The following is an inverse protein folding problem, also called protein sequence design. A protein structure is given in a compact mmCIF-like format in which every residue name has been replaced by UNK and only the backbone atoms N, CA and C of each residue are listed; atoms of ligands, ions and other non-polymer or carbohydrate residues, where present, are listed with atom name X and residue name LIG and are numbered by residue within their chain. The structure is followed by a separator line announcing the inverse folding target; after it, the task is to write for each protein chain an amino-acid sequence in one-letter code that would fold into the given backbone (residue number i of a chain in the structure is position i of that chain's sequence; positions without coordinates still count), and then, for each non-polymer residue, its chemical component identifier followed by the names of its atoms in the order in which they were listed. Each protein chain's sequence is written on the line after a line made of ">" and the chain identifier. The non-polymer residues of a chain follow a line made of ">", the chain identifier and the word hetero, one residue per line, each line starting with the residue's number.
data_IF_760789761278
#
_entry.id   IF_760789761278
#
_cell.length_a   1.000
_cell.length_b   1.000
_cell.length_c   1.000
_cell.angle_alpha   90.00
_cell.angle_beta   90.00
_cell.angle_gamma   90.00
#
_symmetry.space_group_name_H-M   'P 1'
#
loop_
_entity.id
_entity.type
_entity.pdbx_description
1 polymer ?
#
# COMPACT_ATOMS: atom_id res chain seq x y z
N UNK A 1 14.69 14.23 17.16
CA UNK A 1 14.33 14.79 15.64
C UNK A 1 12.92 15.33 15.28
N UNK A 2 12.46 16.84 14.51
CA UNK A 2 10.96 16.84 14.81
C UNK A 2 10.63 16.01 13.21
N UNK A 3 9.66 15.15 13.57
CA UNK A 3 9.05 14.28 12.30
C UNK A 3 8.03 14.98 11.66
N UNK A 4 7.35 16.33 12.19
CA UNK A 4 6.72 17.09 11.33
C UNK A 4 6.59 17.36 10.28
N UNK A 5 7.66 17.36 9.52
CA UNK A 5 8.11 17.75 8.58
C UNK A 5 9.10 16.83 7.54
N UNK A 6 8.99 15.39 7.81
CA UNK A 6 9.65 14.44 7.23
C UNK A 6 8.91 14.14 5.85
N UNK A 7 9.62 13.56 4.90
CA UNK A 7 8.55 13.23 3.57
C UNK A 7 9.31 12.61 2.67
N UNK A 8 8.79 11.88 1.67
CA UNK A 8 9.34 11.41 0.54
C UNK A 8 9.10 12.32 -0.60
N UNK A 9 10.61 12.89 -1.05
CA UNK A 9 10.46 13.24 -2.09
C UNK A 9 10.51 12.74 -3.04
N UNK A 10 9.17 12.74 -3.95
CA UNK A 10 9.41 11.70 -5.22
C UNK A 10 9.37 12.85 -6.48
N UNK A 11 10.23 12.16 -7.65
CA UNK A 11 10.40 13.26 -8.55
C UNK A 11 10.56 12.08 -10.07
N UNK A 12 10.37 12.54 -11.35
CA UNK A 12 10.47 12.42 -12.24
C UNK A 12 9.80 11.31 -12.68
N UNK A 13 8.44 10.91 -12.44
CA UNK A 13 7.70 9.27 -12.60
C UNK A 13 6.76 10.11 -13.75
N UNK A 14 8.09 9.33 -14.73
CA UNK A 14 6.71 8.82 -15.89
C UNK A 14 6.69 7.74 -16.48
N UNK A 15 6.21 7.33 -16.99
CA UNK A 15 6.06 5.99 -17.41
C UNK A 15 4.63 5.29 -18.38
N UNK A 16 5.08 4.41 -19.08
CA UNK A 16 3.94 4.24 -20.76
C UNK A 16 4.46 2.45 -20.27
N UNK A 17 2.77 2.20 -21.22
CA UNK A 17 2.82 0.59 -21.51
C UNK A 17 2.89 0.90 -23.18
N UNK A 18 4.30 0.55 -23.77
CA UNK A 18 3.67 0.69 -25.00
C UNK A 18 3.79 1.91 -25.47
N UNK A 19 2.66 2.05 -26.25
CA UNK A 19 2.25 3.21 -26.74
C UNK A 19 1.32 4.62 -25.85
N UNK A 20 0.74 3.54 -24.65
CA UNK A 20 -0.40 3.90 -23.78
C UNK A 20 0.52 4.70 -22.40
N UNK A 21 0.59 6.10 -22.80
CA UNK A 21 1.49 7.17 -21.41
C UNK A 21 0.40 6.93 -20.33
N UNK A 22 0.63 6.54 -18.82
CA UNK A 22 -0.14 6.46 -18.09
C UNK A 22 0.19 7.20 -17.07
N UNK A 23 1.53 7.48 -16.60
CA UNK A 23 1.86 8.27 -15.65
C UNK A 23 2.53 9.50 -16.20
N UNK A 24 2.54 10.61 -16.06
CA UNK A 24 3.05 11.97 -17.24
C UNK A 24 4.08 13.01 -15.98
N UNK A 25 5.41 12.93 -16.00
CA UNK A 25 6.55 13.48 -15.30
C UNK A 25 5.83 14.28 -14.10
N UNK A 26 5.55 12.76 -13.14
CA UNK A 26 4.94 13.92 -12.13
C UNK A 26 6.11 14.31 -10.86
N UNK A 27 6.26 14.57 -10.24
CA UNK A 27 7.08 15.28 -9.09
C UNK A 27 5.96 16.16 -7.88
N UNK A 28 6.33 15.35 -7.09
CA UNK A 28 5.05 15.29 -5.60
C UNK A 28 5.78 14.92 -4.46
N UNK A 29 5.53 15.16 -3.14
CA UNK A 29 5.51 14.74 -1.91
C UNK A 29 4.59 14.02 -0.73
N UNK A 30 5.11 12.93 -0.37
CA UNK A 30 4.45 12.07 0.79
C UNK A 30 4.74 11.96 1.78
N UNK A 31 4.01 13.22 2.87
CA UNK A 31 4.57 12.94 4.48
C UNK A 31 4.38 11.81 5.08
N UNK A 32 5.67 11.51 6.04
CA UNK A 32 6.04 10.25 6.47
C UNK A 32 4.79 10.46 7.95
N UNK A 33 4.75 9.30 8.40
CA UNK A 33 3.92 9.37 9.69
C UNK A 33 2.37 9.13 9.19
N UNK A 34 2.23 9.58 8.02
CA UNK A 34 0.65 9.70 7.61
C UNK A 34 0.26 8.87 7.02
N UNK A 35 -1.33 8.72 7.00
CA UNK A 35 -2.32 7.70 6.11
C UNK A 35 -2.67 8.53 4.93
N UNK A 36 -2.13 7.77 4.12
CA UNK A 36 -2.12 8.41 2.52
C UNK A 36 -3.13 7.65 1.48
N UNK A 37 -4.32 8.26 1.28
CA UNK A 37 -5.25 7.74 -0.18
C UNK A 37 -4.68 7.98 -1.31
N UNK A 38 -4.56 7.22 -2.42
CA UNK A 38 -4.61 7.59 -3.86
C UNK A 38 -5.07 6.85 -4.56
N UNK A 39 -6.38 8.06 -5.25
CA UNK A 39 -7.94 8.07 -5.99
C UNK A 39 -7.97 8.40 -7.07
N UNK A 40 -8.81 7.71 -7.73
CA UNK A 40 -8.86 8.36 -9.56
C UNK A 40 -9.94 6.82 -10.09
N UNK A 41 -10.21 7.32 -11.29
CA UNK A 41 -10.91 6.24 -12.00
C UNK A 41 -10.10 4.72 -12.63
N UNK A 42 -10.71 3.58 -12.99
CA UNK A 42 -10.40 2.29 -13.28
C UNK A 42 -9.24 2.99 -14.40
N UNK A 43 -8.28 2.31 -14.33
CA UNK A 43 -6.89 2.71 -15.54
C UNK A 43 -6.49 3.86 -15.31
N UNK A 44 -6.33 4.60 -14.60
CA UNK A 44 -6.07 6.27 -14.55
C UNK A 44 -4.19 6.00 -14.00
N UNK A 45 -3.65 4.39 -13.60
CA UNK A 45 -2.67 4.29 -13.31
C UNK A 45 -1.88 4.32 -11.26
N UNK A 46 -3.04 4.25 -10.67
CA UNK A 46 -3.04 4.04 -9.05
C UNK A 46 -1.83 2.84 -8.88
N UNK A 47 -2.45 1.44 -9.44
CA UNK A 47 -1.27 0.36 -9.20
C UNK A 47 -0.01 0.47 -9.98
N UNK A 48 -0.01 1.22 -11.42
CA UNK A 48 1.06 1.69 -11.78
C UNK A 48 2.25 1.74 -10.60
N UNK A 49 1.31 3.23 -10.25
CA UNK A 49 1.93 4.22 -9.36
C UNK A 49 2.81 3.61 -7.96
N UNK A 50 1.73 2.51 -7.33
CA UNK A 50 1.79 2.53 -6.20
C UNK A 50 3.46 1.09 -6.29
N UNK A 51 3.05 0.22 -7.36
CA UNK A 51 3.93 -0.57 -7.92
C UNK A 51 5.29 0.25 -8.24
N UNK A 52 5.68 1.37 -8.67
CA UNK A 52 7.30 2.12 -8.86
C UNK A 52 7.25 2.30 -7.50
N UNK A 53 6.66 3.59 -6.65
CA UNK A 53 7.27 3.63 -5.12
C UNK A 53 7.49 2.48 -4.54
N UNK A 54 6.94 1.48 -4.71
CA UNK A 54 7.70 0.01 -3.78
C UNK A 54 8.36 -0.71 -4.78
N UNK A 55 8.91 0.08 -6.00
CA UNK A 55 10.50 -0.63 -6.60
C UNK A 55 10.10 -2.06 -7.17
N UNK A 56 8.56 -2.18 -7.48
CA UNK A 56 8.37 -3.75 -8.12
C UNK A 56 8.58 -2.94 -9.57
N UNK A 57 7.67 -2.33 -9.80
CA UNK A 57 8.08 -1.60 -11.41
C UNK A 57 9.36 -0.82 -11.43
N UNK A 58 10.15 -1.09 -12.03
CA UNK A 58 11.22 0.70 -12.90
C UNK A 58 10.74 1.09 -13.37
N UNK A 59 11.23 2.57 -13.27
CA UNK A 59 10.82 4.13 -13.85
C UNK A 59 12.04 4.92 -13.99
N UNK A 60 12.59 4.73 -15.05
CA UNK A 60 13.64 5.60 -15.53
C UNK A 60 13.85 6.65 -15.31
N UNK A 61 14.56 7.21 -14.81
CA UNK A 61 14.51 8.77 -14.09
C UNK A 61 14.23 9.39 -13.32
N UNK A 62 13.32 8.08 -12.21
CA UNK A 62 12.50 8.53 -11.19
C UNK A 62 13.80 8.54 -10.19
N UNK A 63 13.06 9.25 -9.14
CA UNK A 63 13.43 9.11 -7.53
C UNK A 63 12.72 9.17 -6.39
N UNK A 64 12.97 8.48 -5.33
CA UNK A 64 11.97 8.76 -4.56
C UNK A 64 13.02 8.52 -3.14
N UNK A 65 12.95 10.19 -2.60
CA UNK A 65 14.32 10.04 -1.47
C UNK A 65 13.49 10.17 -0.37
N UNK A 66 14.30 9.78 0.80
CA UNK A 66 14.19 9.90 2.01
C UNK A 66 15.21 9.75 3.16
N UNK A 67 15.38 10.75 3.68
CA UNK A 67 16.68 11.31 4.14
C UNK A 67 17.65 10.84 3.66
N UNK A 68 17.88 11.29 2.11
CA UNK A 68 19.27 11.20 1.51
C UNK A 68 19.40 9.95 1.11
N UNK A 69 18.07 9.19 1.11
CA UNK A 69 18.12 7.58 -0.08
C UNK A 69 17.17 7.40 -0.54
N UNK A 70 18.00 7.23 -1.81
CA UNK A 70 16.75 7.12 -2.86
C UNK A 70 16.25 5.63 -2.98
N UNK A 71 15.00 5.88 -2.60
CA UNK A 71 14.05 4.45 -2.38
C UNK A 71 14.07 3.72 -3.39
N UNK A 72 14.05 4.11 -4.94
CA UNK A 72 14.12 3.65 -5.84
C UNK A 72 15.26 2.76 -6.23
N UNK A 73 16.21 3.33 -5.63
CA UNK A 73 17.70 2.95 -6.51
C UNK A 73 18.45 2.13 -5.25
N UNK A 74 18.19 2.53 -4.08
CA UNK A 74 18.57 1.79 -2.99
C UNK A 74 17.67 0.54 -2.39
N UNK A 75 17.66 -0.67 -2.67
CA UNK A 75 17.35 -1.92 -2.52
C UNK A 75 17.63 -2.22 -1.21
N UNK A 76 18.38 -1.76 -0.33
CA UNK A 76 18.73 -2.39 0.74
C UNK A 76 17.66 -1.43 1.83
N UNK A 77 18.25 -0.10 1.45
CA UNK A 77 16.94 0.83 2.25
C UNK A 77 15.47 0.73 2.04
N UNK A 78 15.23 0.12 1.13
CA UNK A 78 13.79 0.07 0.03
C UNK A 78 13.56 -1.12 1.68
N UNK A 79 13.98 -2.22 1.37
CA UNK A 79 13.74 -3.63 2.04
C UNK A 79 13.37 -3.19 3.43
N UNK A 80 14.32 -2.24 3.53
CA UNK A 80 14.10 -2.49 5.09
C UNK A 80 12.85 -1.30 5.69
N UNK A 81 12.70 -0.28 4.78
CA UNK A 81 11.71 1.29 5.17
C UNK A 81 10.26 0.71 5.05
N UNK A 82 10.22 -0.36 3.64
CA UNK A 82 8.83 -0.49 2.63
C UNK A 82 8.40 -1.98 2.67
N UNK A 83 7.02 -2.19 2.79
CA UNK A 83 6.51 -3.17 2.29
C UNK A 83 5.22 -2.80 1.27
N UNK A 84 5.07 -4.05 0.31
CA UNK A 84 3.95 -3.65 -0.54
C UNK A 84 2.87 -4.72 -0.65
N UNK A 85 1.74 -4.01 -0.37
CA UNK A 85 0.69 -5.74 -0.53
C UNK A 85 -0.44 -5.30 -2.07
N UNK A 86 0.22 -6.03 -2.81
CA UNK A 86 -0.46 -6.12 -4.28
C UNK A 86 -2.01 -6.11 -3.96
N UNK A 87 -2.55 -5.46 -5.26
CA UNK A 87 -4.22 -6.28 -5.22
C UNK A 87 -4.37 -7.65 -5.18
N UNK A 88 -3.69 -8.58 -6.03
CA UNK A 88 -3.45 -9.91 -6.31
C UNK A 88 -2.65 -10.24 -5.08
N UNK A 89 -3.03 -11.26 -4.16
CA UNK A 89 -2.27 -11.79 -3.04
C UNK A 89 -1.09 -12.66 -3.48
N UNK A 90 0.02 -12.60 -2.81
CA UNK A 90 1.33 -13.20 -3.84
C UNK A 90 1.51 -14.08 -2.80
N UNK A 91 0.38 -15.25 -2.79
CA UNK A 91 0.64 -16.55 -1.55
C UNK A 91 0.63 -17.61 -2.39
N UNK A 92 1.47 -18.43 -2.01
CA UNK A 92 1.35 -19.85 -2.71
C UNK A 92 0.60 -20.84 -2.11
N UNK A 93 -0.85 -21.51 -2.65
CA UNK A 93 -2.08 -21.99 -2.08
C UNK A 93 -1.90 -23.08 -1.48
N UNK A 94 -0.44 -24.19 -2.23
CA UNK A 94 -0.38 -25.50 -1.34
C UNK A 94 0.33 -25.33 -0.01
N UNK A 95 1.33 -24.01 0.52
CA UNK A 95 1.81 -23.69 1.55
C UNK A 95 0.67 -23.48 2.67
N UNK A 96 0.96 -24.06 3.51
CA UNK A 96 0.62 -23.82 4.96
C UNK A 96 0.96 -22.14 5.24
N UNK A 97 -0.13 -21.16 6.01
CA UNK A 97 0.66 -19.94 6.27
C UNK A 97 1.81 -19.74 6.96
N UNK A 98 1.84 -20.42 7.81
CA UNK A 98 3.85 -19.99 8.33
C UNK A 98 4.28 -20.65 7.09
N UNK A 99 4.74 -21.39 6.36
CA UNK A 99 5.11 -21.48 5.15
C UNK A 99 5.23 -20.37 4.36
N UNK A 100 4.00 -20.04 3.71
CA UNK A 100 4.51 -18.73 3.22
C UNK A 100 4.64 -17.68 3.79
N UNK A 101 4.45 -17.33 5.30
CA UNK A 101 5.12 -16.20 6.11
C UNK A 101 6.87 -16.42 6.27
N UNK A 102 6.89 -17.48 6.27
CA UNK A 102 8.57 -17.97 6.34
C UNK A 102 9.48 -17.34 4.83
N UNK A 103 8.84 -17.69 3.89
CA UNK A 103 9.11 -17.33 2.28
C UNK A 103 9.30 -15.50 2.27
N UNK A 104 8.46 -14.66 2.75
CA UNK A 104 9.06 -13.55 2.85
C UNK A 104 9.80 -12.74 4.27
N UNK A 105 9.72 -13.50 5.33
CA UNK A 105 10.67 -13.23 5.98
C UNK A 105 12.43 -13.08 5.67
N UNK A 106 12.44 -12.10 6.66
CA UNK A 106 14.14 -12.10 6.36
C UNK A 106 14.98 -12.27 7.12
N UNK A 107 14.37 -12.12 7.92
CA UNK A 107 15.40 -13.02 9.21
C UNK A 107 14.84 -14.38 9.20
N UNK A 108 16.77 -15.01 10.13
CA UNK A 108 16.79 -16.45 10.39
C UNK A 108 15.01 -17.65 10.76
N UNK A 109 14.78 -18.31 10.18
CA UNK A 109 13.59 -19.14 10.34
C UNK A 109 13.38 -19.05 11.72
N UNK A 110 13.93 -19.09 12.86
CA UNK A 110 14.01 -19.48 14.56
C UNK A 110 13.71 -18.04 14.98
N UNK A 111 13.39 -17.14 14.16
CA UNK A 111 12.90 -15.91 14.59
C UNK A 111 11.42 -15.28 14.10
N UNK A 112 11.35 -16.43 13.27
CA UNK A 112 9.63 -16.00 12.82
C UNK A 112 8.68 -15.79 13.79
N UNK A 113 8.50 -16.78 14.95
CA UNK A 113 8.09 -16.59 16.09
C UNK A 113 7.80 -15.04 16.58
N UNK A 114 8.79 -14.56 16.82
CA UNK A 114 8.88 -13.19 17.56
C UNK A 114 8.79 -12.44 16.35
N UNK A 115 8.81 -12.47 15.17
CA UNK A 115 7.81 -11.30 14.32
C UNK A 115 6.84 -11.54 13.96
N UNK A 116 5.66 -12.91 14.26
CA UNK A 116 4.87 -13.19 14.53
C UNK A 116 3.92 -12.44 15.62
N UNK A 117 5.06 -12.42 16.79
CA UNK A 117 4.32 -11.32 18.00
C UNK A 117 4.70 -10.11 17.83
N UNK A 118 4.99 -9.45 16.78
CA UNK A 118 5.00 -8.10 16.12
C UNK A 118 3.74 -7.04 16.70
N UNK A 119 3.13 -6.15 16.99
CA UNK A 119 2.22 -5.73 17.33
C UNK A 119 1.62 -5.44 16.07
N UNK A 120 1.88 -5.10 14.93
CA UNK A 120 1.13 -4.78 14.16
C UNK A 120 0.57 -6.27 13.00
N UNK A 121 1.78 -6.98 13.37
CA UNK A 121 1.32 -8.37 12.75
C UNK A 121 0.14 -9.31 13.95
N UNK A 122 0.34 -9.15 15.20
CA UNK A 122 -0.72 -9.82 16.09
C UNK A 122 -2.04 -9.40 16.02
N UNK A 123 -2.29 -8.53 15.13
CA UNK A 123 -3.56 -7.56 15.32
C UNK A 123 -4.35 -9.00 14.36
N UNK A 124 -3.79 -9.00 12.93
CA UNK A 124 -4.17 -9.77 12.30
C UNK A 124 -4.63 -11.55 12.71
N UNK A 125 -4.65 -11.96 14.01
CA UNK A 125 -5.18 -13.01 14.14
C UNK A 125 -4.68 -14.30 13.59
N UNK A 126 -3.29 -14.29 13.22
CA UNK A 126 -3.46 -15.45 12.44
C UNK A 126 -2.92 -17.01 13.03
N UNK A 127 -3.00 -17.04 14.40
CA UNK A 127 -2.63 -18.29 14.97
C UNK A 127 -3.50 -18.99 15.06
N UNK A 128 -4.69 -19.08 14.82
CA UNK A 128 -5.51 -20.06 14.59
C UNK A 128 -5.52 -20.98 13.05
N UNK A 129 -5.00 -20.45 12.68
CA UNK A 129 -4.80 -20.97 11.21
C UNK A 129 -3.11 -21.04 10.36
N UNK A 130 -2.53 -21.14 11.54
CA UNK A 130 -0.93 -20.73 10.69
C UNK A 130 -0.59 -22.43 10.13
N UNK A 131 -1.39 -23.17 10.47
CA UNK A 131 -1.04 -24.48 9.74
C UNK A 131 -1.71 -25.03 9.12
N UNK A 132 -2.93 -24.18 8.78
CA UNK A 132 -3.67 -24.67 7.42
C UNK A 132 -3.25 -23.93 5.92
N UNK A 133 -2.79 -24.68 5.15
CA UNK A 133 -3.07 -24.48 3.81
C UNK A 133 -3.83 -23.30 3.32
N UNK A 134 -2.91 -22.42 2.38
CA UNK A 134 -3.85 -21.03 2.35
C UNK A 134 -4.89 -21.52 1.15
N UNK A 135 -4.99 -22.40 0.23
CA UNK A 135 -5.94 -22.74 -0.48
C UNK A 135 -7.63 -23.23 0.58
N UNK A 136 -7.12 -23.36 1.97
CA UNK A 136 -8.16 -23.77 2.61
C UNK A 136 -8.98 -22.36 3.30
N UNK A 137 -8.09 -21.42 2.93
CA UNK A 137 -8.74 -20.53 3.70
C UNK A 137 -9.42 -19.24 2.97
N UNK A 138 -10.57 -18.36 4.23
CA UNK A 138 -11.50 -17.82 3.08
C UNK A 138 -10.92 -16.31 2.47
N UNK A 139 -11.42 -16.05 1.97
CA UNK A 139 -11.52 -14.75 1.15
C UNK A 139 -10.50 -13.74 2.21
N UNK A 140 -11.61 -13.59 3.11
CA UNK A 140 -11.08 -12.17 4.47
C UNK A 140 -9.73 -12.77 5.01
N UNK A 141 -9.55 -14.05 5.10
CA UNK A 141 -8.21 -14.51 5.62
C UNK A 141 -6.84 -15.22 4.94
N UNK A 142 -7.09 -15.01 3.65
CA UNK A 142 -6.03 -14.96 2.60
C UNK A 142 -5.42 -13.61 2.91
N UNK A 143 -6.36 -12.32 2.56
CA UNK A 143 -5.87 -10.84 2.66
C UNK A 143 -5.00 -11.01 3.93
N UNK A 144 -5.89 -11.11 5.24
CA UNK A 144 -4.89 -10.95 6.58
C UNK A 144 -3.40 -11.65 6.31
N UNK A 145 -3.34 -12.87 5.83
CA UNK A 145 -2.10 -13.53 5.61
C UNK A 145 -1.30 -13.01 4.22
N UNK A 146 -1.97 -11.99 3.68
CA UNK A 146 -0.90 -11.32 2.68
C UNK A 146 -0.59 -9.75 3.08
N UNK A 147 -1.69 -9.51 3.92
CA UNK A 147 -1.35 -8.27 4.72
C UNK A 147 0.34 -8.37 5.83
N UNK A 148 0.21 -9.85 6.10
CA UNK A 148 1.17 -10.15 7.12
C UNK A 148 2.54 -10.46 6.58
N UNK A 149 2.63 -10.76 5.59
CA UNK A 149 3.56 -10.99 4.68
C UNK A 149 4.33 -9.96 4.17
N UNK A 150 4.06 -8.64 4.23
CA UNK A 150 4.48 -7.46 4.20
C UNK A 150 5.23 -6.51 5.44
N UNK A 151 3.69 -6.95 6.29
CA UNK A 151 4.28 -6.37 8.08
C UNK A 151 4.99 -7.87 8.82
N UNK A 152 5.26 -8.72 8.46
CA UNK A 152 6.46 -9.06 9.58
C UNK A 152 7.95 -8.96 9.28
N UNK A 153 8.50 -7.64 8.40
CA UNK A 153 9.53 -7.66 8.54
C UNK A 153 9.63 -6.24 9.08
N UNK A 154 8.46 -5.90 9.94
CA UNK A 154 8.39 -4.20 10.65
C UNK A 154 8.73 -2.97 9.78
N UNK A 155 7.79 -2.91 8.50
CA UNK A 155 8.19 -1.78 7.48
C UNK A 155 8.06 -0.54 8.54
N UNK A 156 8.46 0.14 7.44
CA UNK A 156 8.01 1.95 8.75
C UNK A 156 7.40 2.43 7.44
N UNK A 157 7.05 2.11 6.43
CA UNK A 157 5.90 2.71 4.95
C UNK A 157 5.44 1.18 4.81
N UNK A 158 4.08 1.23 4.34
CA UNK A 158 3.19 0.21 3.87
C UNK A 158 2.30 0.76 3.03
N UNK A 159 3.09 0.04 1.61
CA UNK A 159 1.82 0.68 0.22
C UNK A 159 1.07 -0.59 0.60
N UNK A 160 -0.36 -0.57 0.57
CA UNK A 160 -1.52 -1.39 -0.39
C UNK A 160 -2.19 -1.07 -1.59
N UNK A 161 -2.51 -1.95 -2.70
CA UNK A 161 -2.97 -2.07 -3.72
C UNK A 161 -4.31 -2.27 -3.72
N UNK A 162 -5.23 -1.79 -3.21
CA UNK A 162 -6.90 -2.10 -2.83
C UNK A 162 -7.23 -3.33 -1.85
N UNK A 163 -6.60 -2.90 -0.77
CA UNK A 163 -6.66 -4.15 -0.07
C UNK A 163 -8.23 -4.60 0.74
N UNK A 164 -9.07 -3.90 0.77
CA UNK A 164 -10.00 -4.54 0.62
C UNK A 164 -11.53 -4.84 -0.35
N UNK A 165 -10.74 -4.93 -1.53
CA UNK A 165 -11.34 -5.01 -2.96
C UNK A 165 -11.96 -6.26 -2.89
N UNK A 166 -12.83 -6.58 -3.35
CA UNK A 166 -13.74 -8.19 -3.42
C UNK A 166 -14.11 -8.74 -2.03
N UNK A 167 -14.28 -8.08 -0.88
CA UNK A 167 -13.98 -8.33 0.83
C UNK A 167 -15.72 -8.19 0.94
N UNK A 168 -16.11 -8.81 2.08
CA UNK A 168 -17.55 -8.33 2.80
C UNK A 168 -17.11 -7.62 3.66
N UNK A 169 -18.67 -6.91 4.14
CA UNK A 169 -18.61 -5.71 5.12
C UNK A 169 -17.40 -6.13 6.22
N UNK A 170 -17.71 -7.53 6.82
CA UNK A 170 -17.03 -7.66 7.95
C UNK A 170 -15.34 -7.25 7.97
N UNK A 171 -15.50 -7.77 7.47
CA UNK A 171 -13.63 -8.35 6.53
C UNK A 171 -13.37 -6.78 6.26
N UNK A 172 -14.15 -5.81 5.34
CA UNK A 172 -13.26 -4.67 5.33
C UNK A 172 -13.31 -3.50 6.48
N UNK A 173 -14.24 -4.23 7.48
CA UNK A 173 -14.27 -3.32 8.73
C UNK A 173 -12.79 -3.57 9.55
N UNK A 174 -12.37 -5.14 9.83
CA UNK A 174 -11.56 -5.71 10.33
C UNK A 174 -10.43 -4.86 9.63
N UNK A 175 -9.68 -4.85 8.10
CA UNK A 175 -8.83 -4.74 7.35
C UNK A 175 -8.49 -3.12 7.86
N UNK A 176 -9.20 -2.25 7.67
CA UNK A 176 -9.72 -0.40 8.00
C UNK A 176 -9.19 -0.43 9.76
N UNK A 177 -9.29 -1.61 10.37
CA UNK A 177 -9.11 -1.64 12.54
C UNK A 177 -7.75 -1.96 12.14
N UNK A 178 -7.00 -2.83 11.00
CA UNK A 178 -5.76 -3.02 11.25
C UNK A 178 -4.78 -1.85 10.47
N UNK A 179 -5.17 -1.05 10.03
CA UNK A 179 -5.11 -0.42 8.84
C UNK A 179 -4.65 1.73 9.91
N UNK A 180 -5.84 1.17 10.13
CA UNK A 180 -5.81 2.53 11.96
C UNK A 180 -4.92 2.39 12.49
N UNK A 181 -4.53 0.91 13.05
CA UNK A 181 -3.61 0.72 14.43
C UNK A 181 -2.23 0.90 13.77
N UNK A 182 -1.75 0.28 12.39
CA UNK A 182 -0.40 0.73 11.62
C UNK A 182 -0.30 1.90 11.95
N UNK A 183 -1.33 3.18 11.31
CA UNK A 183 -0.98 4.12 11.54
C UNK A 183 -0.75 4.89 12.97
N UNK A 184 -1.47 4.34 14.14
CA UNK A 184 -1.24 4.54 15.05
C UNK A 184 0.13 4.31 15.71
N UNK A 185 0.79 3.64 15.57
CA UNK A 185 2.07 3.31 15.77
C UNK A 185 3.05 4.11 15.50
N UNK A 186 2.06 5.57 14.63
CA UNK A 186 3.21 6.74 13.61
C UNK A 186 4.15 6.01 12.39
N UNK A 187 3.14 5.53 11.58
CA UNK A 187 3.89 4.66 10.68
C UNK A 187 3.41 4.94 9.58
N UNK A 188 3.88 5.25 8.26
CA UNK A 188 2.95 5.48 7.09
C UNK A 188 2.55 4.83 6.16
N UNK A 189 1.23 4.98 5.82
CA UNK A 189 0.29 4.40 4.81
C UNK A 189 -0.02 5.14 3.79
N UNK A 190 0.13 4.19 2.74
CA UNK A 190 -0.30 4.86 1.40
C UNK A 190 -0.58 3.42 0.74
N UNK A 191 -2.36 4.23 0.76
CA UNK A 191 -3.37 2.58 0.36
C UNK A 191 -4.25 3.01 -1.70
N UNK A 192 -4.48 2.93 -2.54
CA UNK A 192 -5.46 2.92 -3.05
C UNK A 192 -6.64 2.18 -2.79
N UNK A 193 -8.12 2.98 -2.82
CA UNK A 193 -9.44 2.16 -2.36
C UNK A 193 -10.55 2.74 -3.72
N UNK A 194 -11.39 1.74 -3.30
CA UNK A 194 -12.99 2.57 -4.21
C UNK A 194 -13.72 2.33 -2.83
N UNK A 195 -13.71 2.27 -1.85
CA UNK A 195 -14.74 2.26 -0.73
C UNK A 195 -14.54 3.64 0.08
N UNK A 196 -15.27 3.94 0.14
CA UNK A 196 -15.59 5.53 0.81
C UNK A 196 -15.12 5.58 2.54
N UNK A 197 -15.64 4.61 3.11
CA UNK A 197 -15.55 4.22 4.52
C UNK A 197 -13.53 4.02 4.66
N UNK A 198 -12.88 3.68 3.60
CA UNK A 198 -11.48 3.68 3.78
C UNK A 198 -11.01 4.74 4.19
N UNK A 199 -11.42 6.04 3.90
CA UNK A 199 -10.85 7.45 4.09
C UNK A 199 -11.27 7.98 5.44
N UNK A 200 -11.86 7.65 6.19
CA UNK A 200 -12.36 7.41 7.99
C UNK A 200 -10.86 7.79 8.53
N UNK A 201 -9.89 6.63 7.85
CA UNK A 201 -8.33 6.22 8.36
C UNK A 201 -7.63 7.27 7.99
N UNK A 202 -7.79 8.26 6.53
CA UNK A 202 -6.77 8.66 5.99
C UNK A 202 -6.64 10.30 6.29
N UNK A 203 -5.28 11.01 6.35
CA UNK A 203 -5.04 12.01 6.66
C UNK A 203 -4.86 12.83 5.37
N UNK A 204 -4.32 12.57 3.97
CA UNK A 204 -3.78 12.94 3.12
C UNK A 204 -4.64 12.05 2.20
N UNK A 205 -5.11 12.99 1.44
CA UNK A 205 -6.09 12.55 -0.25
C UNK A 205 -4.89 13.18 -1.76
N UNK A 206 -4.62 12.18 -2.25
CA UNK A 206 -4.25 12.51 -3.62
C UNK A 206 -5.54 12.15 -4.68
N UNK A 207 -5.50 12.52 -5.49
CA UNK A 207 -6.46 12.12 -7.00
C UNK A 207 -5.53 12.32 -8.11
N UNK A 208 -5.22 10.83 -8.82
CA UNK A 208 -5.00 10.64 -9.93
C UNK A 208 -5.67 10.59 -11.40
N UNK A 209 -5.46 11.22 -12.32
CA UNK A 209 -6.24 11.74 -13.32
C UNK A 209 -5.50 12.69 -14.45
N UNK A 210 -5.61 12.30 -15.41
CA UNK A 210 -4.91 12.61 -17.18
C UNK A 210 -3.40 12.17 -16.66
N UNK A 211 -2.85 10.89 -15.49
CA UNK A 211 -1.50 10.79 -15.51
C UNK A 211 -0.72 11.63 -14.48
N UNK A 212 -0.89 12.55 -13.65
CA UNK A 212 -0.94 13.21 -13.13
C UNK A 212 -1.44 13.48 -11.68
N UNK A 213 -1.04 12.95 -10.18
CA UNK A 213 -1.39 13.15 -8.86
C UNK A 213 -1.61 14.60 -8.25
N UNK A 214 -2.65 14.81 -7.71
CA UNK A 214 -2.89 15.76 -7.32
C UNK A 214 -3.38 16.54 -6.03
N UNK A 215 -2.72 16.87 -4.85
CA UNK A 215 -3.12 16.95 -3.50
C UNK A 215 -4.64 17.65 -3.56
N UNK A 216 -5.24 16.96 -2.23
CA UNK A 216 -6.87 17.53 -2.37
C UNK A 216 -6.27 18.22 -0.95
N UNK A 217 -7.05 19.71 -0.59
CA UNK A 217 -7.02 20.03 0.97
C UNK A 217 -7.63 19.36 1.97
N UNK A 218 -8.15 18.59 1.70
CA UNK A 218 -9.41 17.99 2.47
C UNK A 218 -9.99 16.77 1.87
N UNK A 219 -10.82 15.71 2.84
CA UNK A 219 -11.12 14.55 2.33
C UNK A 219 -12.06 15.08 1.58
N UNK A 220 -12.30 14.32 0.80
CA UNK A 220 -13.64 14.42 -0.28
C UNK A 220 -14.48 13.31 -0.20
N UNK A 221 -16.05 13.59 -0.21
CA UNK A 221 -16.50 12.26 0.15
C UNK A 221 -17.80 12.60 -0.93
N UNK A 222 -19.11 11.45 -0.81
CA UNK A 222 -20.25 11.63 -1.63
C UNK A 222 -20.19 11.84 -3.09
N UNK A 223 -20.96 12.86 -3.15
CA UNK A 223 -20.77 13.40 -4.79
C UNK A 223 -20.11 14.12 -4.84
N UNK A 224 -19.02 15.03 -4.20
CA UNK A 224 -17.89 15.55 -4.34
C UNK A 224 -16.72 14.93 -4.65
N UNK A 225 -16.81 13.38 -3.97
CA UNK A 225 -15.54 12.51 -4.60
C UNK A 225 -16.07 12.06 -5.79
N UNK A 226 -17.34 11.34 -6.17
CA UNK A 226 -17.55 11.17 -7.17
C UNK A 226 -16.96 11.91 -8.70
N UNK A 227 -17.44 13.53 -8.50
CA UNK A 227 -17.33 14.47 -9.42
C UNK A 227 -15.71 14.63 -10.05
N UNK A 228 -14.84 14.53 -8.37
CA UNK A 228 -13.63 14.80 -8.86
C UNK A 228 -12.70 13.44 -9.41
N UNK A 229 -13.31 12.40 -8.90
CA UNK A 229 -13.30 11.28 -9.68
C UNK A 229 -13.32 10.94 -11.62
N UNK A 230 -14.62 10.91 -11.22
CA UNK A 230 -15.10 11.13 -12.83
C UNK A 230 -14.26 11.61 -13.98
N UNK A 231 -13.33 10.64 -15.28
CA UNK A 231 -13.06 11.48 -15.90
C UNK A 231 -13.92 12.65 -16.56
N UNK A 232 -13.29 14.05 -16.93
CA UNK A 232 -14.02 14.87 -17.55
C UNK A 232 -14.71 14.33 -19.02
N UNK A 233 -15.86 13.77 -18.79
CA UNK A 233 -16.35 13.57 -19.46
C UNK A 233 -16.09 14.72 -21.50
N UNK A 234 -15.20 14.35 -22.17
CA UNK A 234 -15.06 14.76 -23.47
C UNK A 234 -16.58 14.98 -23.90
N UNK A 235 -16.97 16.42 -24.04
CA UNK A 235 -18.04 16.41 -24.59
C UNK A 235 -17.39 17.00 -25.89
N UNK A 236 -17.97 15.93 -26.93
CA UNK A 236 -17.86 16.14 -27.98
C UNK A 236 -18.59 16.84 -28.71
#
# INVERSE_FOLDING_TARGET
>A
MNTENLKIEVRGIDYSYRKNHVLRSMDFDLPVGKSIAVLGANGSGKSTLLSILAGVRSCHGASAVLNGHDLLKDKAMRRKMLAYVPQTDPLLPELSVRENLCLWFRGPARKLDEALSLPAVEMLRLNDFLKKPVRALSGGMRKRVSIATALINDPQILILDEPAAALDLCYKAEIREYLSSFHKLGRTLILTTHDEEDLSVIDTLYLLYDGTLHLQDRILRGDELLAAIRPASHVS
#
